data_IF_549573384339
#
_entry.id   IF_549573384339
#
_cell.length_a   1.000
_cell.length_b   1.000
_cell.length_c   1.000
_cell.angle_alpha   90.00
_cell.angle_beta   90.00
_cell.angle_gamma   90.00
#
_symmetry.space_group_name_H-M   'P 1'
#
loop_
_entity.id
_entity.type
_entity.pdbx_description
1 polymer ?
#
# COMPACT_ATOMS: atom_id res chain seq x y z
N UNK A 1 -8.91 -24.42 37.66
CA UNK A 1 -7.14 -23.67 37.44
C UNK A 1 -7.13 -24.67 35.71
N UNK A 2 -7.12 -23.80 34.73
CA UNK A 2 -7.21 -24.73 33.24
C UNK A 2 -6.04 -25.14 33.31
N UNK A 3 -6.10 -26.76 33.11
CA UNK A 3 -4.29 -27.36 32.51
C UNK A 3 -3.59 -26.68 31.67
N UNK A 4 -2.81 -26.24 32.16
CA UNK A 4 -1.60 -25.11 30.70
C UNK A 4 -0.74 -26.48 30.06
N UNK A 5 -1.03 -27.50 30.33
CA UNK A 5 -0.39 -28.71 29.11
C UNK A 5 -0.73 -28.60 27.71
N UNK A 6 -1.93 -28.48 27.80
CA UNK A 6 -3.08 -28.60 26.43
C UNK A 6 -2.97 -27.13 26.24
N UNK A 7 -3.03 -26.35 26.60
CA UNK A 7 -2.96 -24.91 25.97
C UNK A 7 -0.91 -24.86 25.39
N UNK A 8 -0.34 -25.38 26.12
CA UNK A 8 1.04 -25.26 25.63
C UNK A 8 1.08 -26.35 24.36
N UNK A 9 0.27 -27.15 24.28
CA UNK A 9 0.50 -27.93 22.79
C UNK A 9 -0.37 -27.43 21.73
N UNK A 10 -1.56 -26.62 21.83
CA UNK A 10 -2.14 -26.40 21.23
C UNK A 10 -1.22 -24.78 20.25
N UNK A 11 -0.62 -23.95 21.20
CA UNK A 11 -0.32 -23.06 20.81
C UNK A 11 1.31 -24.07 20.06
N UNK A 12 1.91 -24.59 20.72
CA UNK A 12 2.99 -25.39 19.37
C UNK A 12 2.28 -25.84 18.12
N UNK A 13 1.19 -26.48 17.88
CA UNK A 13 0.60 -26.98 16.90
C UNK A 13 0.26 -25.99 15.80
N UNK A 14 0.05 -24.31 16.59
CA UNK A 14 -0.46 -23.29 15.76
C UNK A 14 0.80 -22.82 14.99
N UNK A 15 1.99 -22.72 15.96
CA UNK A 15 3.57 -22.42 15.80
C UNK A 15 4.07 -23.39 14.76
N UNK A 16 4.07 -24.45 14.53
CA UNK A 16 4.69 -25.48 13.63
C UNK A 16 3.71 -25.08 12.09
N UNK A 17 2.10 -24.66 12.10
CA UNK A 17 1.76 -24.75 10.96
C UNK A 17 2.01 -23.48 10.45
N UNK A 18 2.15 -22.17 11.19
CA UNK A 18 2.16 -20.99 10.77
C UNK A 18 3.81 -21.42 10.06
N UNK A 19 4.51 -21.88 10.94
CA UNK A 19 5.97 -21.95 10.07
C UNK A 19 5.89 -22.38 8.78
N UNK A 20 5.35 -23.91 8.74
CA UNK A 20 4.83 -24.49 7.36
C UNK A 20 4.42 -23.79 6.18
N UNK A 21 3.36 -23.11 6.90
CA UNK A 21 2.55 -22.22 5.85
C UNK A 21 3.77 -20.40 5.47
N UNK A 22 4.49 -20.06 6.28
CA UNK A 22 5.91 -19.20 6.00
C UNK A 22 6.85 -19.91 4.90
N UNK A 23 6.99 -21.11 4.99
CA UNK A 23 8.20 -21.63 4.82
C UNK A 23 7.35 -22.08 2.77
N UNK A 24 6.31 -22.64 2.75
CA UNK A 24 5.42 -22.41 1.07
C UNK A 24 5.21 -21.44 1.18
N UNK A 25 4.25 -20.37 1.43
CA UNK A 25 4.70 -18.88 1.03
C UNK A 25 5.95 -18.12 0.37
N UNK A 26 7.22 -18.61 1.60
CA UNK A 26 8.37 -17.97 0.88
C UNK A 26 9.14 -18.67 -0.54
N UNK A 27 8.70 -19.98 -0.23
CA UNK A 27 9.19 -20.50 -1.96
C UNK A 27 8.28 -20.03 -3.11
N UNK A 28 6.62 -19.72 -2.47
CA UNK A 28 5.50 -19.23 -3.44
C UNK A 28 6.03 -17.90 -3.95
N UNK A 29 6.83 -17.14 -3.31
CA UNK A 29 6.68 -15.31 -3.34
C UNK A 29 8.76 -15.56 -3.95
N UNK A 30 9.39 -16.17 -3.46
CA UNK A 30 10.89 -15.98 -3.94
C UNK A 30 10.92 -16.36 -5.56
N UNK A 31 10.09 -17.12 -5.98
CA UNK A 31 9.91 -17.83 -7.31
C UNK A 31 9.07 -16.63 -8.10
N UNK A 32 8.51 -15.31 -7.88
CA UNK A 32 7.37 -14.67 -8.34
C UNK A 32 7.78 -13.25 -8.50
N UNK A 33 8.94 -13.20 -7.96
CA UNK A 33 9.94 -11.56 -8.22
C UNK A 33 10.77 -11.49 -9.18
N UNK A 34 11.22 -13.08 -9.18
CA UNK A 34 12.65 -13.39 -10.33
C UNK A 34 12.27 -12.95 -11.85
N UNK A 35 10.72 -13.20 -12.05
CA UNK A 35 10.91 -13.72 -14.11
C UNK A 35 10.49 -12.47 -14.13
N UNK A 36 10.38 -10.72 -13.34
CA UNK A 36 10.54 -9.50 -13.89
C UNK A 36 11.08 -9.46 -15.64
N UNK A 37 11.49 -10.19 -16.06
CA UNK A 37 12.26 -10.01 -16.94
C UNK A 37 11.28 -10.46 -18.46
N UNK A 38 10.98 -11.21 -18.64
CA UNK A 38 10.04 -11.66 -19.61
C UNK A 38 8.38 -11.69 -19.55
N UNK A 39 8.52 -10.69 -18.72
CA UNK A 39 6.77 -10.59 -18.88
C UNK A 39 6.52 -9.34 -19.70
N UNK A 40 6.27 -9.33 -20.98
CA UNK A 40 5.80 -9.08 -22.03
C UNK A 40 5.25 -7.15 -21.55
N UNK A 41 6.09 -5.87 -22.01
CA UNK A 41 5.60 -4.78 -21.36
C UNK A 41 3.86 -4.34 -21.34
N UNK A 42 2.89 -5.38 -20.25
CA UNK A 42 1.82 -4.88 -20.52
C UNK A 42 1.59 -3.40 -20.09
N UNK A 43 1.35 -2.61 -20.43
CA UNK A 43 1.06 -0.97 -19.66
C UNK A 43 -0.77 -1.63 -19.58
N UNK A 44 -0.68 -1.80 -18.39
CA UNK A 44 -2.12 -1.21 -18.08
C UNK A 44 -2.28 0.05 -17.37
N UNK A 45 -3.89 0.60 -17.85
CA UNK A 45 -4.25 1.98 -17.22
C UNK A 45 -4.48 1.62 -15.58
N UNK A 46 -3.93 2.57 -14.84
CA UNK A 46 -4.05 3.18 -13.57
C UNK A 46 -5.20 2.96 -13.19
N UNK A 47 -5.92 4.08 -14.01
CA UNK A 47 -7.34 4.15 -13.53
C UNK A 47 -8.44 3.29 -14.00
N UNK A 48 -8.30 2.63 -14.86
CA UNK A 48 -9.37 1.81 -15.70
C UNK A 48 -8.87 0.24 -16.09
N UNK A 49 -7.74 -0.37 -15.93
CA UNK A 49 -7.23 -1.51 -16.05
C UNK A 49 -6.75 -1.99 -17.38
N UNK A 50 -7.24 -1.13 -18.92
CA UNK A 50 -7.60 -1.82 -20.24
C UNK A 50 -5.95 -1.65 -20.32
N UNK A 51 -5.61 -2.80 -21.41
CA UNK A 51 -4.40 -2.80 -22.09
C UNK A 51 -4.27 -1.49 -22.71
N UNK A 52 -3.31 -0.87 -22.88
CA UNK A 52 -2.79 0.43 -23.40
C UNK A 52 -1.28 -0.07 -23.75
N UNK A 53 -0.95 0.53 -25.56
CA UNK A 53 -0.07 0.12 -26.35
C UNK A 53 1.02 0.43 -25.72
N UNK A 54 2.08 -0.28 -25.92
CA UNK A 54 3.66 0.13 -24.99
C UNK A 54 4.40 1.19 -25.74
N UNK A 55 3.66 1.40 -27.12
CA UNK A 55 4.26 2.95 -27.34
C UNK A 55 3.80 4.47 -26.75
N UNK A 56 2.54 4.48 -25.99
CA UNK A 56 2.20 5.31 -25.22
C UNK A 56 3.72 6.04 -23.90
N UNK A 57 3.59 7.30 -23.70
CA UNK A 57 4.32 7.14 -22.99
C UNK A 57 3.12 7.74 -21.53
N UNK A 58 2.12 7.62 -21.32
CA UNK A 58 1.11 7.71 -20.67
C UNK A 58 0.72 6.40 -19.68
N UNK A 59 0.93 6.53 -18.26
CA UNK A 59 0.13 4.86 -17.43
C UNK A 59 -1.46 5.25 -17.65
N UNK A 60 -2.13 5.76 -18.49
CA UNK A 60 -2.91 6.45 -18.58
C UNK A 60 -4.20 5.92 -19.66
N UNK A 61 -4.97 5.49 -19.84
CA UNK A 61 -5.81 5.63 -21.04
C UNK A 61 -5.74 6.50 -22.09
N UNK A 62 -6.32 7.00 -23.22
CA UNK A 62 -6.25 8.11 -23.67
C UNK A 62 -7.21 8.77 -23.80
N UNK A 63 -8.38 7.89 -23.06
CA UNK A 63 -9.72 8.39 -22.64
C UNK A 63 -9.62 9.53 -21.46
N UNK A 64 -10.37 10.78 -22.11
CA UNK A 64 -10.43 11.64 -21.05
C UNK A 64 -11.37 11.53 -19.64
N UNK A 65 -12.12 10.73 -19.61
CA UNK A 65 -12.73 10.29 -18.08
C UNK A 65 -11.17 9.54 -17.23
N UNK A 66 -9.95 8.76 -18.08
CA UNK A 66 -9.32 8.31 -17.37
C UNK A 66 -8.24 9.74 -16.81
N UNK A 67 -8.04 10.95 -17.86
CA UNK A 67 -7.49 12.07 -17.75
C UNK A 67 -7.64 13.16 -16.75
N UNK A 68 -9.19 13.21 -16.63
CA UNK A 68 -9.73 14.02 -15.81
C UNK A 68 -9.88 13.53 -14.22
N UNK A 69 -10.22 12.53 -13.96
CA UNK A 69 -9.90 11.39 -12.48
C UNK A 69 -8.82 11.36 -12.09
N UNK A 70 -7.24 11.58 -12.93
CA UNK A 70 -6.16 11.52 -12.46
C UNK A 70 -6.13 12.81 -12.14
N UNK A 71 -6.28 14.36 -12.96
CA UNK A 71 -5.85 15.15 -12.67
C UNK A 71 -6.74 15.66 -11.40
N UNK A 72 -7.79 15.18 -11.37
CA UNK A 72 -8.41 15.01 -9.46
C UNK A 72 -8.25 14.80 -8.36
N UNK A 73 -7.47 13.40 -8.77
CA UNK A 73 -6.77 12.86 -7.76
C UNK A 73 -5.58 13.64 -7.25
N UNK A 74 -5.01 14.27 -8.34
CA UNK A 74 -3.23 15.16 -8.05
C UNK A 74 -3.92 16.45 -7.30
N UNK A 75 -4.95 17.18 -7.72
CA UNK A 75 -5.18 17.97 -6.48
C UNK A 75 -5.83 17.88 -5.43
N UNK A 76 -6.41 16.47 -5.20
CA UNK A 76 -6.69 16.01 -3.62
C UNK A 76 -5.46 15.94 -3.20
N UNK A 77 -4.56 15.25 -3.88
CA UNK A 77 -3.43 14.63 -3.09
C UNK A 77 -2.24 15.65 -2.77
N UNK A 78 -2.97 16.97 -3.62
CA UNK A 78 -1.74 18.42 -2.99
C UNK A 78 -2.07 18.61 -2.19
N UNK A 79 -3.66 19.08 -1.70
CA UNK A 79 -4.81 19.41 -1.33
C UNK A 79 -4.51 19.09 0.20
N UNK A 80 -4.60 17.18 0.39
CA UNK A 80 -4.28 16.39 1.76
C UNK A 80 -2.86 16.86 2.03
N UNK A 81 -2.23 16.66 1.48
CA UNK A 81 -0.75 17.44 1.68
C UNK A 81 -0.78 18.90 2.27
N UNK A 82 -0.98 19.59 2.34
CA UNK A 82 -1.29 21.40 2.48
C UNK A 82 -2.03 20.92 4.03
N UNK A 83 -3.09 20.38 4.00
CA UNK A 83 -4.32 20.01 5.23
C UNK A 83 -3.24 19.32 6.18
N UNK A 84 -2.68 18.14 5.95
CA UNK A 84 -1.37 17.37 6.66
C UNK A 84 -0.94 18.33 7.49
N UNK A 85 -0.47 19.22 6.60
CA UNK A 85 0.72 20.39 7.12
C UNK A 85 0.40 21.02 8.20
N UNK A 86 -0.99 22.01 8.34
CA UNK A 86 -1.84 22.79 8.68
C UNK A 86 -2.00 21.55 10.24
N UNK A 87 -2.64 20.42 9.96
CA UNK A 87 -3.23 19.90 11.15
C UNK A 87 -1.80 19.20 12.23
N UNK A 88 -0.59 19.27 11.57
CA UNK A 88 0.30 18.85 12.44
C UNK A 88 0.59 20.54 12.93
N UNK A 89 1.04 21.00 12.54
CA UNK A 89 1.42 22.52 13.10
C UNK A 89 0.03 22.51 14.15
N UNK A 90 -1.37 22.65 13.89
CA UNK A 90 -2.35 22.96 15.07
C UNK A 90 -2.17 21.74 16.03
N UNK A 91 -1.84 20.73 16.01
CA UNK A 91 -1.99 19.64 17.26
C UNK A 91 -0.42 20.10 17.72
N UNK A 92 0.56 20.08 16.96
CA UNK A 92 1.98 20.41 17.65
C UNK A 92 1.79 21.76 18.49
N UNK A 93 1.26 22.76 17.51
CA UNK A 93 1.83 24.13 17.86
C UNK A 93 0.43 24.32 18.93
N UNK A 94 -0.88 23.63 19.08
CA UNK A 94 -1.86 23.98 20.11
C UNK A 94 -0.98 23.92 21.64
N UNK A 95 0.34 22.84 21.72
CA UNK A 95 0.63 23.14 23.04
C UNK A 95 1.99 24.45 23.00
N UNK A 96 1.91 24.87 21.77
CA UNK A 96 2.98 26.61 21.75
C UNK A 96 2.17 27.66 22.27
N UNK A 97 0.75 28.05 21.67
CA UNK A 97 0.00 28.90 21.92
C UNK A 97 -0.93 28.35 23.20
N UNK A 98 -1.03 27.65 23.92
CA UNK A 98 -1.25 27.64 25.64
C UNK A 98 -0.20 28.19 26.29
N UNK A 99 1.43 27.92 26.08
CA UNK A 99 2.22 28.21 26.99
C UNK A 99 2.94 29.57 26.25
N UNK A 100 2.27 30.58 26.15
CA UNK A 100 2.32 32.21 26.25
C UNK A 100 3.92 32.56 25.45
N UNK A 101 4.28 32.03 24.40
CA UNK A 101 5.56 32.72 24.25
C UNK A 101 4.82 33.38 22.08
N UNK A 102 4.12 34.20 22.50
CA UNK A 102 4.24 35.77 21.74
C UNK A 102 3.31 36.12 22.57
#
# INVERSE_FOLDING_TARGET
>A
MVSGKSLKEAVKKSADKLAKNAESMKKATVGKYSNSKNLKDHKHCRECGKMISPSTDGLLCKSQGCIDKFEKNLKVKKQLRLWMIVLVIAILGGNLFQMGII
#
